data_IF_314396061944
#
_entry.id   IF_314396061944
#
_cell.length_a   1.000
_cell.length_b   1.000
_cell.length_c   1.000
_cell.angle_alpha   90.00
_cell.angle_beta   90.00
_cell.angle_gamma   90.00
#
_symmetry.space_group_name_H-M   'P 1'
#
loop_
_entity.id
_entity.type
_entity.pdbx_description
1 polymer ?
#
# COMPACT_ATOMS: atom_id res chain seq x y z
N UNK A 1 13.17 17.55 19.47
CA UNK A 1 13.71 16.62 20.38
C UNK A 1 13.22 15.13 19.52
N UNK A 2 12.60 14.72 19.51
CA UNK A 2 12.14 13.15 18.98
C UNK A 2 12.11 13.33 17.85
N UNK A 3 11.60 14.32 17.06
CA UNK A 3 11.72 14.47 15.54
C UNK A 3 13.01 15.01 15.08
N UNK A 4 14.20 15.29 15.71
CA UNK A 4 15.21 15.34 15.48
C UNK A 4 15.83 14.43 14.98
N UNK A 5 15.89 13.21 16.01
CA UNK A 5 16.39 11.99 15.84
C UNK A 5 15.94 10.85 14.37
N UNK A 6 14.73 11.43 14.42
CA UNK A 6 13.85 10.26 13.32
C UNK A 6 14.38 11.08 11.84
N UNK A 7 14.69 12.34 11.93
CA UNK A 7 14.97 13.16 10.96
C UNK A 7 16.70 12.72 10.46
N UNK A 8 17.36 13.29 11.58
CA UNK A 8 18.96 12.64 11.67
C UNK A 8 19.25 12.06 11.04
N UNK A 9 18.57 10.28 11.28
CA UNK A 9 18.93 9.20 10.84
C UNK A 9 18.58 9.00 9.38
N UNK A 10 17.26 9.92 9.04
CA UNK A 10 16.87 10.14 7.54
C UNK A 10 17.93 10.75 6.71
N UNK A 11 18.34 11.63 7.33
CA UNK A 11 19.43 12.10 6.51
C UNK A 11 20.67 11.28 6.39
N UNK A 12 21.32 11.10 7.00
CA UNK A 12 22.00 9.98 7.18
C UNK A 12 21.87 8.50 6.26
N UNK A 13 21.09 8.11 6.57
CA UNK A 13 20.29 6.68 5.24
C UNK A 13 20.40 7.62 4.00
N UNK A 14 19.83 8.29 3.63
CA UNK A 14 19.99 9.28 2.14
C UNK A 14 21.07 9.41 1.87
N UNK A 15 21.77 9.89 2.55
CA UNK A 15 23.13 10.00 1.94
C UNK A 15 24.30 8.78 1.90
N UNK A 16 23.74 7.90 2.43
CA UNK A 16 24.83 6.36 2.16
C UNK A 16 24.10 5.66 1.33
N UNK A 17 22.70 5.70 1.02
CA UNK A 17 22.05 5.41 -0.43
C UNK A 17 22.82 6.32 -1.85
N UNK A 18 22.57 7.95 -1.36
CA UNK A 18 23.73 8.23 -2.52
C UNK A 18 24.59 8.27 -3.11
N UNK A 19 25.59 7.30 -1.84
CA UNK A 19 26.75 6.88 -1.68
C UNK A 19 26.98 5.94 -2.67
N UNK A 20 26.04 4.89 -2.28
CA UNK A 20 25.56 3.69 -3.06
C UNK A 20 25.32 3.72 -4.29
N UNK A 21 25.05 4.51 -4.94
CA UNK A 21 24.05 4.83 -5.66
C UNK A 21 25.23 5.28 -6.81
N UNK A 22 26.29 6.49 -6.23
CA UNK A 22 27.54 7.12 -7.22
C UNK A 22 28.17 5.54 -7.19
N UNK A 23 28.67 4.90 -6.32
CA UNK A 23 29.18 3.39 -6.26
C UNK A 23 28.56 2.14 -7.11
N UNK A 24 27.64 2.17 -7.78
CA UNK A 24 26.74 1.52 -8.59
C UNK A 24 27.03 2.18 -10.00
N UNK A 25 27.07 3.43 -10.34
CA UNK A 25 27.71 3.64 -11.44
C UNK A 25 25.95 3.86 -12.53
N UNK A 26 25.36 2.85 -12.42
CA UNK A 26 24.14 3.07 -13.06
C UNK A 26 23.10 3.62 -13.81
N UNK A 27 23.48 4.95 -12.78
CA UNK A 27 22.04 6.05 -13.24
C UNK A 27 21.28 6.17 -12.43
N UNK A 28 20.34 4.86 -11.93
CA UNK A 28 19.71 4.51 -11.26
C UNK A 28 19.52 5.15 -9.84
N UNK A 29 18.66 5.70 -9.44
CA UNK A 29 18.22 6.71 -7.94
C UNK A 29 17.71 5.26 -7.29
N UNK A 30 18.57 5.10 -5.97
CA UNK A 30 17.94 3.97 -5.23
C UNK A 30 17.07 4.67 -4.31
N UNK A 31 15.99 4.39 -4.31
CA UNK A 31 14.64 5.10 -3.74
C UNK A 31 14.60 4.81 -2.29
N UNK A 32 14.23 6.02 -1.61
CA UNK A 32 13.93 5.64 -0.29
C UNK A 32 12.32 5.78 0.34
N UNK A 33 11.72 4.63 0.92
CA UNK A 33 9.89 5.00 1.13
C UNK A 33 9.75 4.38 2.51
N UNK A 34 8.99 5.46 3.08
CA UNK A 34 8.53 4.97 4.38
C UNK A 34 7.01 4.74 4.27
N UNK A 35 6.61 3.85 5.49
CA UNK A 35 5.32 3.82 5.73
C UNK A 35 5.32 4.53 7.48
N UNK A 36 4.18 5.31 7.07
CA UNK A 36 3.50 6.02 8.17
C UNK A 36 2.03 6.22 8.32
N UNK A 37 1.67 6.81 9.83
CA UNK A 37 0.15 7.51 10.06
C UNK A 37 -0.56 7.89 9.41
N UNK A 38 -1.61 7.82 9.35
CA UNK A 38 -2.71 8.17 8.53
C UNK A 38 -3.33 9.52 8.09
N UNK A 39 -2.19 10.11 9.54
CA UNK A 39 -2.37 11.87 9.05
C UNK A 39 -0.92 12.56 9.97
N UNK A 40 -0.99 13.61 9.68
CA UNK A 40 0.12 13.92 10.19
C UNK A 40 0.49 14.65 11.71
N UNK A 41 -0.50 14.68 12.34
CA UNK A 41 -0.96 14.46 13.62
C UNK A 41 -0.31 13.50 14.74
N UNK A 42 -0.61 12.37 14.28
CA UNK A 42 -0.61 10.75 14.85
C UNK A 42 1.07 10.58 14.50
N UNK A 43 1.97 10.86 13.46
CA UNK A 43 2.77 11.34 13.20
C UNK A 43 3.92 11.47 14.15
N UNK A 44 3.15 13.01 14.04
CA UNK A 44 4.68 14.05 15.13
C UNK A 44 4.56 13.71 16.21
N UNK A 45 3.13 12.87 16.42
CA UNK A 45 3.34 12.40 18.52
C UNK A 45 4.14 11.20 18.39
N UNK A 46 5.37 11.08 17.43
CA UNK A 46 5.66 9.63 17.09
C UNK A 46 7.16 10.08 16.47
N UNK A 47 7.49 11.40 16.81
CA UNK A 47 8.42 12.40 16.20
C UNK A 47 8.69 11.62 14.69
N UNK A 48 7.80 11.55 13.78
CA UNK A 48 7.75 10.91 12.53
C UNK A 48 7.15 12.17 11.80
N UNK A 49 7.99 13.57 11.54
CA UNK A 49 7.92 14.49 10.94
C UNK A 49 7.96 14.78 9.01
N UNK A 50 6.82 14.42 8.59
CA UNK A 50 6.38 14.04 7.37
C UNK A 50 6.83 15.32 6.67
N UNK A 51 6.83 16.57 6.83
CA UNK A 51 6.33 17.62 6.37
C UNK A 51 8.22 18.19 6.22
N UNK A 52 8.85 17.94 7.34
CA UNK A 52 10.27 17.93 7.07
C UNK A 52 11.09 16.97 6.07
N UNK A 53 10.54 15.56 6.23
CA UNK A 53 11.48 14.91 5.29
C UNK A 53 10.87 14.67 4.10
N UNK A 54 9.72 15.39 3.65
CA UNK A 54 9.15 15.77 2.38
C UNK A 54 10.10 16.99 1.94
N UNK A 55 10.04 17.57 3.32
CA UNK A 55 10.82 19.17 2.73
C UNK A 55 12.34 19.14 2.40
N UNK A 56 12.74 18.21 2.96
CA UNK A 56 13.96 18.14 2.99
C UNK A 56 14.57 17.38 1.55
N UNK A 57 14.05 16.55 1.11
CA UNK A 57 13.75 15.26 -0.36
C UNK A 57 14.15 14.03 0.20
N UNK A 58 14.37 13.57 1.35
CA UNK A 58 14.76 12.50 2.00
C UNK A 58 14.16 11.20 1.35
N UNK A 59 12.67 11.34 1.36
CA UNK A 59 11.99 10.65 0.78
C UNK A 59 11.53 10.59 -0.42
N UNK A 60 11.01 9.21 -1.31
CA UNK A 60 10.58 9.57 -2.76
C UNK A 60 9.28 9.01 -2.80
N UNK A 61 8.48 8.51 -1.56
CA UNK A 61 7.80 7.91 -1.63
C UNK A 61 7.06 7.70 0.10
N UNK A 62 5.61 7.75 0.20
CA UNK A 62 5.30 7.58 1.54
C UNK A 62 3.69 6.23 1.09
N UNK A 63 4.00 5.43 2.44
CA UNK A 63 2.98 4.65 2.43
C UNK A 63 2.27 5.04 3.62
N UNK A 64 0.66 5.55 3.70
CA UNK A 64 0.04 6.01 4.51
C UNK A 64 -0.85 4.48 5.31
N UNK A 65 -1.08 4.38 6.46
CA UNK A 65 -1.70 3.61 7.40
C UNK A 65 -2.40 4.05 8.98
N UNK A 66 -3.45 4.18 9.23
CA UNK A 66 -3.91 4.87 10.10
C UNK A 66 -4.26 3.68 11.33
N UNK A 67 -3.58 2.62 10.86
CA UNK A 67 -3.76 1.38 12.15
C UNK A 67 -2.97 0.93 12.68
N UNK A 68 -2.15 1.82 13.82
CA UNK A 68 -1.17 1.17 14.10
C UNK A 68 -0.71 1.92 15.73
N UNK A 69 0.40 1.65 16.09
CA UNK A 69 0.42 1.41 18.20
C UNK A 69 0.38 2.87 18.27
N UNK A 70 -0.42 3.34 19.19
CA UNK A 70 -1.21 4.28 19.61
C UNK A 70 -1.80 5.45 18.55
N UNK A 71 -2.09 5.05 17.38
CA UNK A 71 -3.36 5.97 16.57
C UNK A 71 -4.40 6.32 17.09
N UNK A 72 -4.35 7.74 17.42
CA UNK A 72 -5.48 8.39 18.19
C UNK A 72 -6.76 8.50 17.26
N UNK A 73 -7.62 7.58 16.76
CA UNK A 73 -8.71 7.80 16.02
C UNK A 73 -8.67 8.20 14.64
N UNK A 74 -7.65 8.83 14.09
CA UNK A 74 -7.38 9.80 13.09
C UNK A 74 -7.13 8.99 12.12
N UNK A 75 -8.31 9.20 10.86
CA UNK A 75 -8.75 8.27 9.67
C UNK A 75 -7.66 8.63 8.90
N UNK A 76 -7.07 8.41 7.61
CA UNK A 76 -6.72 8.96 6.63
C UNK A 76 -7.16 10.09 6.39
N UNK A 77 -6.03 11.48 5.92
CA UNK A 77 -5.71 12.78 5.54
C UNK A 77 -5.36 12.81 4.11
N UNK A 78 -5.84 12.12 3.24
CA UNK A 78 -4.77 11.97 2.20
C UNK A 78 -5.02 13.14 1.75
N UNK A 79 -5.43 14.55 1.65
CA UNK A 79 -5.83 15.55 1.27
C UNK A 79 -4.25 16.07 1.90
N UNK A 80 -3.82 16.27 2.84
CA UNK A 80 -2.49 17.01 3.98
C UNK A 80 -1.94 16.23 3.37
N UNK A 81 -1.98 14.84 3.26
CA UNK A 81 -0.25 13.65 2.46
C UNK A 81 -0.08 14.81 0.44
N UNK A 82 -1.32 15.09 -0.31
CA UNK A 82 -1.02 15.64 -1.52
C UNK A 82 -0.59 16.96 -1.18
N UNK A 83 -0.65 17.87 -0.32
CA UNK A 83 -1.01 19.42 -0.01
C UNK A 83 0.83 19.46 -0.18
N UNK A 84 1.62 17.96 1.03
CA UNK A 84 2.50 17.95 1.04
C UNK A 84 3.84 17.11 -0.05
N UNK A 85 3.25 16.06 -0.43
CA UNK A 85 4.21 15.43 -1.31
C UNK A 85 3.99 15.71 -2.56
N UNK A 86 3.02 16.13 -3.51
CA UNK A 86 2.74 16.62 -4.76
C UNK A 86 3.65 17.66 -4.98
N UNK A 87 4.08 19.04 -4.60
CA UNK A 87 5.32 20.03 -4.75
C UNK A 87 6.63 19.55 -4.36
N UNK A 88 6.76 18.54 -4.00
CA UNK A 88 8.17 18.06 -3.70
C UNK A 88 8.30 16.61 -4.84
N UNK A 89 6.97 16.11 -6.12
CA UNK A 89 6.84 14.96 -6.35
C UNK A 89 7.13 13.93 -5.59
N UNK A 90 6.94 13.74 -4.54
CA UNK A 90 7.10 12.40 -3.77
C UNK A 90 5.79 11.58 -3.98
N UNK A 91 5.50 10.78 -3.72
CA UNK A 91 4.48 9.84 -4.20
C UNK A 91 3.94 9.58 -2.74
N UNK A 92 2.45 9.47 -2.73
CA UNK A 92 1.51 9.06 -1.60
C UNK A 92 0.93 8.04 -1.92
N UNK A 93 1.11 6.75 -1.47
CA UNK A 93 -0.22 5.67 -1.48
C UNK A 93 -0.94 5.19 -0.09
N UNK A 94 -2.10 4.93 -0.24
CA UNK A 94 -2.98 4.90 1.26
C UNK A 94 -2.92 3.26 1.39
N UNK A 95 -2.54 2.50 2.62
CA UNK A 95 -2.27 1.16 2.59
C UNK A 95 -4.07 0.78 3.06
N UNK A 96 -4.68 -0.47 2.29
CA UNK A 96 -5.59 -0.86 3.52
C UNK A 96 -4.90 -2.61 3.57
N UNK A 97 -5.58 -3.20 4.75
CA UNK A 97 -5.93 -3.97 5.01
C UNK A 97 -7.06 -4.87 4.06
N UNK A 98 -7.42 -4.91 2.91
CA UNK A 98 -8.49 -5.04 1.96
C UNK A 98 -8.38 -6.38 1.93
N UNK A 99 -9.28 -6.71 2.97
CA UNK A 99 -10.08 -8.27 3.03
C UNK A 99 -11.07 -8.61 2.70
N UNK A 100 -11.72 -9.71 2.60
CA UNK A 100 -12.74 -10.18 2.65
C UNK A 100 -12.92 -11.28 3.26
N UNK A 101 -13.55 -10.67 5.26
CA UNK A 101 -13.77 -11.49 6.13
C UNK A 101 -14.63 -10.91 6.58
N UNK A 102 -15.32 -11.82 7.48
CA UNK A 102 -16.70 -10.99 8.31
C UNK A 102 -16.23 -9.81 9.55
N UNK A 103 -14.58 -9.65 9.19
CA UNK A 103 -13.86 -8.69 10.21
C UNK A 103 -13.52 -7.36 9.37
N UNK A 104 -13.91 -7.52 8.35
CA UNK A 104 -13.42 -6.28 7.31
C UNK A 104 -15.09 -5.90 6.98
N UNK A 105 -14.72 -4.83 5.93
CA UNK A 105 -15.96 -4.16 5.48
C UNK A 105 -16.24 -4.70 4.16
N UNK A 106 -17.35 -4.96 3.41
CA UNK A 106 -17.69 -5.92 2.17
C UNK A 106 -16.98 -5.17 1.23
N UNK A 107 -16.30 -6.16 0.18
CA UNK A 107 -15.85 -5.35 -0.87
C UNK A 107 -15.82 -4.02 -1.74
N UNK A 108 -17.47 -3.55 -1.62
CA UNK A 108 -17.91 -2.86 -2.18
C UNK A 108 -17.13 -1.48 -1.43
N UNK A 109 -17.46 -1.28 -0.50
CA UNK A 109 -17.18 -0.23 0.54
C UNK A 109 -15.56 -0.05 0.48
N UNK A 110 -14.85 -1.34 0.74
CA UNK A 110 -12.97 -1.10 0.24
C UNK A 110 -12.94 -0.21 -1.31
N UNK A 111 -13.62 -1.24 -2.10
CA UNK A 111 -13.81 -0.16 -3.62
C UNK A 111 -13.95 1.02 -3.50
N UNK A 112 -15.18 1.31 -2.69
CA UNK A 112 -15.10 2.64 -2.26
C UNK A 112 -13.83 3.71 -1.80
N UNK A 113 -13.80 3.03 -0.63
CA UNK A 113 -12.42 3.78 -0.06
C UNK A 113 -10.98 3.44 -0.89
N UNK A 114 -11.35 2.91 -2.13
CA UNK A 114 -10.13 3.27 -2.60
C UNK A 114 -9.79 4.27 -3.62
N UNK A 115 -11.22 3.95 -4.31
CA UNK A 115 -11.70 5.17 -5.38
C UNK A 115 -11.25 6.75 -4.64
N UNK A 116 -12.24 6.80 -3.12
CA UNK A 116 -11.86 8.08 -2.62
C UNK A 116 -10.56 8.39 -2.73
N UNK A 117 -9.90 7.65 -2.89
CA UNK A 117 -8.59 8.06 -2.22
C UNK A 117 -7.01 8.51 -3.45
N UNK A 118 -8.18 7.52 -4.41
CA UNK A 118 -7.48 8.35 -6.50
C UNK A 118 -8.25 9.81 -6.09
N UNK A 119 -9.63 9.92 -5.90
CA UNK A 119 -9.94 11.07 -6.01
C UNK A 119 -9.43 12.15 -5.39
N UNK A 120 -8.41 11.85 -3.73
CA UNK A 120 -7.91 12.65 -2.87
C UNK A 120 -6.79 12.98 -3.55
N UNK A 121 -6.19 12.09 -4.46
CA UNK A 121 -4.89 12.77 -5.49
C UNK A 121 -3.34 11.55 -4.74
N UNK A 122 -3.62 10.72 -4.46
CA UNK A 122 -3.15 9.46 -4.27
C UNK A 122 -2.34 8.76 -5.18
N UNK A 123 -1.42 8.25 -5.63
CA UNK A 123 -0.63 7.83 -7.08
C UNK A 123 -0.68 6.30 -6.51
N UNK A 124 -1.79 5.93 -6.23
CA UNK A 124 -1.91 4.48 -5.99
C UNK A 124 -2.59 4.34 -4.60
N UNK A 125 -3.16 2.82 -4.67
CA UNK A 125 -3.12 2.27 -2.98
C UNK A 125 -2.21 1.30 -2.58
N UNK A 126 -1.91 0.67 -1.18
CA UNK A 126 -0.94 -0.33 -1.33
C UNK A 126 -1.61 -1.23 -0.19
N UNK A 127 -1.40 -2.47 -0.27
CA UNK A 127 -2.07 -3.44 0.13
C UNK A 127 -0.81 -3.81 1.39
N UNK A 128 -1.58 -3.39 2.61
CA UNK A 128 -0.67 -4.25 3.83
C UNK A 128 -1.08 -5.77 4.03
N UNK A 129 -0.27 -6.58 3.98
CA UNK A 129 -0.25 -8.16 4.65
C UNK A 129 -0.84 -9.28 3.36
N UNK A 130 -0.59 -9.35 2.11
CA UNK A 130 -1.28 -9.60 0.92
C UNK A 130 -0.96 -11.49 0.67
N UNK A 131 0.09 -11.90 1.46
CA UNK A 131 0.00 -13.42 2.10
C UNK A 131 -1.22 -13.80 3.03
N UNK A 132 -2.14 -12.97 2.78
CA UNK A 132 -3.03 -13.99 4.04
C UNK A 132 -4.30 -14.07 3.05
N UNK A 133 -4.90 -14.04 2.22
CA UNK A 133 -6.01 -13.78 1.57
C UNK A 133 -6.08 -14.87 0.61
N UNK A 134 -7.31 -15.88 -0.02
CA UNK A 134 -7.39 -16.71 -0.60
C UNK A 134 -7.10 -16.46 -2.62
N UNK A 135 -7.09 -17.08 -3.32
CA UNK A 135 -7.01 -16.84 -4.61
C UNK A 135 -7.90 -15.70 -5.27
N UNK A 136 -9.69 -16.03 -4.45
CA UNK A 136 -10.54 -15.62 -4.71
C UNK A 136 -10.55 -14.31 -4.84
N UNK A 137 -10.05 -13.92 -3.69
CA UNK A 137 -10.19 -12.48 -3.06
C UNK A 137 -8.67 -11.99 -4.17
N UNK A 138 -7.65 -12.58 -4.57
CA UNK A 138 -6.56 -12.01 -5.33
C UNK A 138 -6.87 -11.54 -6.27
N UNK A 139 -8.04 -12.57 -7.04
CA UNK A 139 -8.22 -12.27 -8.73
C UNK A 139 -9.93 -11.56 -8.42
N UNK A 140 -11.03 -11.17 -7.06
CA UNK A 140 -11.94 -10.22 -7.93
C UNK A 140 -11.27 -9.05 -7.07
N UNK A 141 -10.38 -8.87 -6.07
CA UNK A 141 -10.14 -7.69 -5.39
C UNK A 141 -8.77 -7.26 -5.89
N UNK A 142 -7.48 -7.93 -5.77
CA UNK A 142 -6.58 -7.15 -5.56
C UNK A 142 -5.94 -6.80 -6.55
N UNK A 143 -5.93 -7.47 -7.97
CA UNK A 143 -5.80 -7.49 -8.92
C UNK A 143 -6.32 -6.50 -10.03
N UNK A 144 -7.20 -5.63 -9.11
CA UNK A 144 -7.76 -4.43 -9.51
C UNK A 144 -7.80 -3.18 -8.86
N UNK A 145 -7.32 -3.14 -8.12
CA UNK A 145 -6.73 -2.11 -7.19
C UNK A 145 -5.64 -1.34 -7.92
N UNK A 146 -5.91 0.00 -8.72
CA UNK A 146 -4.79 0.43 -9.74
C UNK A 146 -5.37 0.85 -10.44
N UNK A 147 -6.72 0.28 -11.12
CA UNK A 147 -7.44 0.72 -12.69
C UNK A 147 -8.91 0.98 -12.15
N UNK A 148 -9.28 2.33 -12.06
CA UNK A 148 -9.71 3.61 -11.85
C UNK A 148 -10.83 3.02 -12.30
N UNK A 149 -11.39 2.68 -13.27
CA UNK A 149 -12.69 2.50 -14.57
C UNK A 149 -12.69 0.97 -14.30
N UNK A 150 -12.12 -0.10 -13.81
CA UNK A 150 -12.24 -1.17 -13.59
C UNK A 150 -12.93 -1.01 -12.12
N UNK A 151 -12.84 -0.36 -10.68
CA UNK A 151 -13.03 -0.21 -9.73
C UNK A 151 -14.57 0.44 -10.17
N UNK A 152 -14.77 1.35 -10.30
CA UNK A 152 -16.06 1.67 -10.71
C UNK A 152 -16.91 1.01 -11.44
N UNK A 153 -16.77 0.17 -12.27
CA UNK A 153 -17.46 -0.82 -12.87
C UNK A 153 -17.74 -1.67 -11.71
N UNK A 154 -16.87 -2.16 -10.90
CA UNK A 154 -17.02 -3.30 -9.73
C UNK A 154 -17.97 -3.08 -9.13
N UNK A 155 -18.38 -1.30 -8.42
CA UNK A 155 -19.20 -0.82 -7.81
C UNK A 155 -20.83 -1.38 -8.17
N UNK A 156 -21.06 -1.53 -9.59
CA UNK A 156 -22.19 -2.08 -10.49
C UNK A 156 -22.42 -3.94 -10.37
N UNK A 157 -21.28 -4.52 -10.49
CA UNK A 157 -21.09 -5.59 -10.80
C UNK A 157 -21.60 -6.67 -9.60
N UNK A 158 -22.31 -7.41 -9.56
CA UNK A 158 -22.49 -8.77 -8.46
C UNK A 158 -20.78 -9.65 -8.58
N UNK A 159 -20.71 -9.65 -7.99
CA UNK A 159 -19.55 -10.77 -7.41
C UNK A 159 -19.45 -12.05 -8.02
N UNK A 160 -19.28 -12.49 -9.11
CA UNK A 160 -19.41 -13.99 -9.61
C UNK A 160 -18.96 -14.96 -8.23
N UNK A 161 -20.11 -16.14 -8.25
CA UNK A 161 -19.39 -17.24 -7.68
C UNK A 161 -18.39 -17.80 -7.74
N UNK A 162 -18.17 -18.47 -6.67
CA UNK A 162 -16.59 -19.18 -6.94
C UNK A 162 -17.53 -20.54 -7.48
N UNK A 163 -16.39 -20.81 -8.47
CA UNK A 163 -16.39 -21.99 -9.13
C UNK A 163 -15.32 -23.28 -8.88
N UNK A 164 -15.09 -24.11 -8.44
CA UNK A 164 -14.00 -25.32 -8.36
C UNK A 164 -14.20 -26.14 -8.38
N UNK A 165 -13.55 -26.42 -9.69
CA UNK A 165 -13.06 -27.44 -10.84
C UNK A 165 -11.98 -28.24 -10.07
N UNK A 166 -12.43 -29.49 -9.86
CA UNK A 166 -11.15 -30.32 -9.33
C UNK A 166 -11.12 -31.34 -10.69
N UNK A 167 -9.87 -31.48 -10.95
CA UNK A 167 -8.88 -32.05 -11.86
C UNK A 167 -8.44 -33.48 -11.63
N UNK A 168 -8.46 -34.15 -12.29
CA UNK A 168 -7.37 -35.69 -12.25
C UNK A 168 -6.09 -35.45 -12.69
N UNK A 169 -5.88 -34.76 -13.55
CA UNK A 169 -4.73 -34.18 -14.34
C UNK A 169 -4.55 -32.87 -14.70
N UNK A 170 -3.37 -32.49 -14.47
CA UNK A 170 -3.12 -30.79 -15.29
C UNK A 170 -1.84 -31.08 -15.68
N UNK A 171 -1.78 -31.06 -17.52
CA UNK A 171 -0.83 -31.41 -18.16
C UNK A 171 -0.87 -33.49 -17.69
N UNK A 172 0.77 -33.59 -17.59
CA UNK A 172 0.88 -34.58 -17.23
C UNK A 172 1.25 -34.99 -15.43
N UNK A 173 0.92 -34.36 -14.73
CA UNK A 173 0.53 -34.00 -13.68
C UNK A 173 -0.84 -34.68 -12.99
N UNK A 174 -0.59 -35.47 -11.93
CA UNK A 174 -1.97 -36.12 -11.32
C UNK A 174 -1.85 -34.74 -9.78
N UNK A 175 -3.15 -34.49 -10.05
CA UNK A 175 -3.79 -33.26 -8.85
C UNK A 175 -4.54 -33.77 -7.93
N UNK A 176 -4.70 -35.04 -7.68
CA UNK A 176 -5.94 -35.64 -6.71
C UNK A 176 -6.03 -35.46 -5.67
N UNK A 177 -5.48 -34.07 -5.14
CA UNK A 177 -5.40 -33.42 -3.87
C UNK A 177 -4.05 -33.52 -2.60
N UNK A 178 -3.16 -34.40 -3.65
CA UNK A 178 -1.79 -34.31 -2.67
C UNK A 178 -1.17 -33.47 -2.55
N UNK A 179 -1.13 -32.32 -3.27
CA UNK A 179 -1.02 -31.12 -2.95
C UNK A 179 -1.67 -30.01 -3.17
N UNK A 180 -2.16 -29.22 -2.41
CA UNK A 180 -2.59 -28.12 -1.86
C UNK A 180 -3.10 -27.10 -3.34
N UNK A 181 -4.31 -26.97 -3.64
CA UNK A 181 -4.55 -25.87 -5.07
C UNK A 181 -4.02 -24.35 -5.14
N UNK A 182 -3.51 -23.56 -3.82
CA UNK A 182 -3.54 -22.76 -3.50
C UNK A 182 -1.71 -21.91 -3.34
N UNK A 183 -1.13 -23.17 -3.44
CA UNK A 183 0.22 -22.75 -3.04
C UNK A 183 1.59 -23.06 -4.32
N UNK A 184 0.97 -23.02 -5.53
CA UNK A 184 1.80 -22.64 -6.98
C UNK A 184 1.61 -23.93 -7.81
N UNK A 185 0.21 -24.05 -8.55
CA UNK A 185 -0.12 -25.29 -9.41
C UNK A 185 -1.20 -24.99 -9.76
#
# INVERSE_FOLDING_TARGET
>A
MWSDVVTTFMRELRGKLDQEQARRADGKRIELSAMVLGNHYDNYQYGVDVRRLVGEGLLDEIFIYPYDFGAKKGGYDPESFREVCKPKGVRFRPCGLWSESPTYPDLKDQIKQGLSFYEAGADGVCYFDASVGDIAQWSSVYSRFGHIDEMRAWLERTKPALEYSFFHLLGGQVRDGRFPPYWGG
#
